data_IF_610507296546
#
_entry.id   IF_610507296546
#
_cell.length_a   1.000
_cell.length_b   1.000
_cell.length_c   1.000
_cell.angle_alpha   90.00
_cell.angle_beta   90.00
_cell.angle_gamma   90.00
#
_symmetry.space_group_name_H-M   'P 1'
#
loop_
_entity.id
_entity.type
_entity.pdbx_description
1 polymer ?
#
# COMPACT_ATOMS: atom_id res chain seq x y z
N UNK A 1 -15.61 12.75 19.96
CA UNK A 1 -14.76 11.44 19.97
C UNK A 1 -14.08 11.18 18.63
N UNK A 2 -14.48 11.80 17.44
CA UNK A 2 -13.96 11.67 16.17
C UNK A 2 -12.36 12.47 15.66
N UNK A 3 -12.62 13.68 16.35
CA UNK A 3 -12.10 14.99 16.13
C UNK A 3 -10.72 14.58 17.58
N UNK A 4 -11.12 14.03 18.61
CA UNK A 4 -10.46 13.71 19.81
C UNK A 4 -9.09 12.61 19.29
N UNK A 5 -10.21 11.48 18.35
CA UNK A 5 -8.81 10.37 18.07
C UNK A 5 -7.88 11.08 17.26
N UNK A 6 -8.40 11.68 15.90
CA UNK A 6 -7.76 12.26 14.92
C UNK A 6 -6.59 13.69 15.66
N UNK A 7 -6.08 14.27 16.22
CA UNK A 7 -6.01 14.82 17.27
C UNK A 7 -4.75 13.93 17.67
N UNK A 8 -5.22 13.05 18.38
CA UNK A 8 -4.21 12.24 19.21
C UNK A 8 -2.86 11.17 17.81
N UNK A 9 -4.01 10.85 16.87
CA UNK A 9 -3.34 10.19 15.99
C UNK A 9 -2.31 11.24 15.17
N UNK A 10 -2.32 11.89 15.00
CA UNK A 10 -1.73 13.50 14.50
C UNK A 10 -0.48 13.47 15.27
N UNK A 11 -0.75 13.65 16.76
CA UNK A 11 0.65 13.90 17.70
C UNK A 11 0.94 12.93 17.57
N UNK A 12 0.82 11.31 17.72
CA UNK A 12 1.94 10.58 17.63
C UNK A 12 2.19 10.11 16.47
N UNK A 13 2.00 10.68 15.06
CA UNK A 13 2.75 10.92 13.44
C UNK A 13 4.02 12.23 14.12
N UNK A 14 3.41 12.97 14.47
CA UNK A 14 4.36 14.05 14.49
C UNK A 14 5.65 13.48 16.15
N UNK A 15 5.41 12.89 16.79
CA UNK A 15 6.13 12.37 17.82
C UNK A 15 7.62 11.44 17.17
N UNK A 16 6.62 10.61 16.04
CA UNK A 16 7.49 9.87 15.55
C UNK A 16 8.33 10.37 13.97
N UNK A 17 8.31 11.68 13.86
CA UNK A 17 8.82 12.66 12.76
C UNK A 17 10.26 11.55 12.43
N UNK A 18 11.46 11.63 13.15
CA UNK A 18 12.86 11.61 13.09
C UNK A 18 12.59 10.25 12.76
N UNK A 19 11.86 9.12 13.47
CA UNK A 19 11.57 7.62 13.03
C UNK A 19 11.39 7.31 11.54
N UNK A 20 10.23 8.16 11.08
CA UNK A 20 9.91 8.62 10.25
C UNK A 20 10.54 8.55 8.90
N UNK A 21 11.31 9.76 9.03
CA UNK A 21 12.44 10.86 8.31
C UNK A 21 13.44 9.37 7.83
N UNK A 22 14.26 9.23 8.93
CA UNK A 22 15.22 8.05 9.44
C UNK A 22 15.07 6.70 8.17
N UNK A 23 13.19 6.54 8.27
CA UNK A 23 12.94 5.15 7.34
C UNK A 23 12.99 5.78 5.72
N UNK A 24 12.60 7.01 5.72
CA UNK A 24 12.12 7.50 4.43
C UNK A 24 13.66 7.68 3.90
N UNK A 25 14.39 8.15 4.49
CA UNK A 25 16.04 8.37 3.86
C UNK A 25 16.50 6.75 4.03
N UNK A 26 16.09 5.96 4.42
CA UNK A 26 16.77 4.48 4.57
C UNK A 26 16.21 3.80 3.12
N UNK A 27 15.31 4.04 2.77
CA UNK A 27 14.49 3.40 1.17
C UNK A 27 15.04 4.27 0.42
N UNK A 28 15.49 5.51 0.84
CA UNK A 28 15.89 6.21 -0.93
C UNK A 28 16.77 6.63 -0.77
N UNK A 29 18.02 5.87 -0.07
CA UNK A 29 19.38 5.40 -0.39
C UNK A 29 19.83 3.79 -1.03
N UNK A 30 18.46 2.81 -0.80
CA UNK A 30 18.84 1.71 -1.02
C UNK A 30 17.50 1.12 -1.90
N UNK A 31 17.64 1.87 -3.33
CA UNK A 31 16.50 2.13 -4.29
C UNK A 31 17.10 0.20 -4.98
N UNK A 32 15.51 0.14 -5.11
CA UNK A 32 15.56 -1.53 -5.53
C UNK A 32 14.41 -0.98 -6.83
N UNK A 33 14.64 -1.91 -7.98
CA UNK A 33 13.66 -1.89 -9.30
C UNK A 33 12.31 -2.97 -8.76
N UNK A 34 11.26 -2.78 -9.76
CA UNK A 34 10.22 -3.64 -9.76
C UNK A 34 10.62 -5.07 -9.62
N UNK A 35 9.88 -6.00 -8.42
CA UNK A 35 9.97 -7.57 -8.40
C UNK A 35 11.76 -8.02 -7.60
N UNK A 36 12.26 -6.61 -7.12
CA UNK A 36 13.60 -7.31 -6.94
C UNK A 36 13.57 -6.06 -5.28
N UNK A 37 12.85 -5.86 -4.95
CA UNK A 37 12.60 -5.24 -3.54
C UNK A 37 12.74 -5.46 -2.44
N UNK A 38 13.62 -6.18 -2.43
CA UNK A 38 14.33 -7.46 -0.90
C UNK A 38 14.73 -6.86 0.06
N UNK A 39 15.32 -5.51 0.12
CA UNK A 39 15.63 -4.78 0.87
C UNK A 39 14.98 -4.08 1.79
N UNK A 40 14.27 -3.06 0.93
CA UNK A 40 12.47 -2.17 1.13
C UNK A 40 11.83 -3.76 1.74
N UNK A 41 11.09 -4.39 1.20
CA UNK A 41 10.71 -5.12 1.75
C UNK A 41 10.81 -5.56 3.03
N UNK A 42 12.31 -6.08 3.24
CA UNK A 42 12.99 -5.76 4.50
C UNK A 42 12.27 -5.36 5.76
N UNK A 43 12.47 -3.80 5.43
CA UNK A 43 12.56 -2.90 6.31
C UNK A 43 10.79 -2.53 6.66
N UNK A 44 9.96 -2.74 5.60
CA UNK A 44 8.86 -2.87 6.06
C UNK A 44 8.40 -3.87 7.21
N UNK A 45 9.04 -5.45 7.15
CA UNK A 45 8.46 -6.60 7.63
C UNK A 45 9.51 -6.18 9.38
N UNK A 46 10.56 -5.81 9.00
CA UNK A 46 11.28 -4.93 10.48
C UNK A 46 10.34 -3.87 11.31
N UNK A 47 9.84 -3.35 10.52
CA UNK A 47 8.73 -2.28 11.09
C UNK A 47 7.37 -2.83 11.72
N UNK A 48 7.13 -4.16 11.07
CA UNK A 48 5.94 -4.38 11.56
C UNK A 48 6.22 -5.27 12.26
N UNK A 49 7.34 -6.06 12.47
CA UNK A 49 7.60 -6.78 13.63
C UNK A 49 7.96 -5.91 14.79
N UNK A 50 8.35 -4.96 14.78
CA UNK A 50 8.48 -3.75 16.24
C UNK A 50 7.17 -3.44 16.27
N UNK A 51 6.51 -2.89 16.07
CA UNK A 51 4.92 -2.96 16.21
C UNK A 51 4.06 -4.06 16.62
N UNK A 52 4.96 -5.52 16.57
CA UNK A 52 4.61 -6.82 16.89
C UNK A 52 2.98 -6.96 16.28
N UNK A 53 3.01 -6.87 15.01
CA UNK A 53 1.92 -6.41 13.83
C UNK A 53 2.29 -8.00 12.47
N UNK A 54 1.39 -9.44 13.17
CA UNK A 54 1.54 -9.67 12.49
C UNK A 54 1.30 -10.15 10.52
N UNK A 55 2.26 -10.05 10.12
CA UNK A 55 2.00 -9.74 8.50
C UNK A 55 3.04 -11.30 7.99
N UNK A 56 2.37 -10.88 6.37
CA UNK A 56 2.59 -12.03 5.54
C UNK A 56 3.27 -11.52 4.43
N UNK A 57 4.56 -11.95 4.03
CA UNK A 57 5.53 -11.56 3.04
C UNK A 57 5.70 -12.29 1.54
N UNK A 58 6.59 -12.42 0.82
CA UNK A 58 6.57 -13.15 -0.59
C UNK A 58 4.95 -12.83 -1.63
N UNK A 59 4.16 -12.03 -1.21
CA UNK A 59 3.36 -11.44 -2.00
C UNK A 59 3.33 -11.22 -3.16
N UNK A 60 3.54 -12.14 -4.52
CA UNK A 60 3.97 -11.03 -6.15
C UNK A 60 5.37 -11.40 -5.47
N UNK A 61 6.39 -12.06 -5.15
CA UNK A 61 7.82 -11.45 -5.05
C UNK A 61 8.07 -10.83 -3.82
N UNK A 62 7.82 -10.07 -3.54
CA UNK A 62 8.20 -8.93 -2.57
C UNK A 62 6.98 -8.32 -1.48
N UNK A 63 5.93 -8.08 -1.73
CA UNK A 63 5.00 -7.55 -1.16
C UNK A 63 4.56 -8.00 0.20
N UNK A 64 4.02 -7.17 1.18
CA UNK A 64 4.28 -7.12 2.41
C UNK A 64 2.57 -6.42 2.47
N UNK A 65 2.23 -7.50 3.28
CA UNK A 65 0.55 -7.17 3.77
C UNK A 65 0.70 -7.57 5.70
N UNK A 66 0.03 -6.66 6.30
CA UNK A 66 -0.45 -6.25 7.81
C UNK A 66 -2.11 -6.51 7.61
N UNK A 67 -2.35 -6.81 9.35
CA UNK A 67 -3.82 -6.03 9.16
C UNK A 67 -3.56 -5.63 10.57
N UNK A 68 -4.51 -4.44 10.93
CA UNK A 68 -4.88 -3.99 12.32
C UNK A 68 -6.50 -3.80 12.49
N UNK A 69 -6.37 -4.98 13.21
CA UNK A 69 -7.99 -5.35 13.60
C UNK A 69 -8.73 -4.56 14.59
N UNK A 70 -9.89 -4.00 14.59
CA UNK A 70 -10.23 -3.71 15.68
C UNK A 70 -10.96 -4.13 17.16
N UNK A 71 -11.43 -5.34 15.85
CA UNK A 71 -12.23 -6.60 17.07
C UNK A 71 -13.56 -6.55 16.71
N UNK A 72 -13.88 -5.23 15.68
CA UNK A 72 -15.17 -4.90 15.66
C UNK A 72 -15.60 -5.02 14.32
N UNK A 73 -17.06 -5.42 13.84
CA UNK A 73 -17.40 -5.69 12.86
C UNK A 73 -17.61 -3.97 12.11
N UNK A 74 -16.78 -4.30 10.74
CA UNK A 74 -17.14 -2.63 9.78
C UNK A 74 -15.95 -2.91 8.61
N UNK A 75 -16.35 -2.21 7.96
CA UNK A 75 -15.24 -2.46 6.55
C UNK A 75 -13.85 -2.21 6.75
N UNK A 76 -12.93 -3.24 5.30
CA UNK A 76 -11.59 -2.81 5.91
C UNK A 76 -10.88 -1.70 4.14
N UNK A 77 -10.51 -0.92 5.25
CA UNK A 77 -9.60 0.43 4.69
C UNK A 77 -8.08 -0.55 4.10
N UNK A 78 -7.21 -0.02 3.19
CA UNK A 78 -6.26 -0.25 2.67
C UNK A 78 -5.55 0.95 2.58
N UNK A 79 -4.40 1.02 3.50
CA UNK A 79 -3.22 1.94 2.97
C UNK A 79 -2.24 1.84 2.56
N UNK A 80 -1.39 1.93 1.28
CA UNK A 80 -0.93 1.25 0.40
C UNK A 80 0.15 1.95 0.36
N UNK A 81 1.69 1.34 -0.09
CA UNK A 81 3.16 1.94 0.27
C UNK A 81 3.57 1.43 -1.50
N UNK A 82 4.34 1.75 -1.89
CA UNK A 82 4.83 1.29 -3.31
C UNK A 82 6.39 0.78 -2.64
N UNK A 83 6.98 -0.72 -3.10
CA UNK A 83 8.42 -0.40 -2.71
C UNK A 83 9.19 -0.35 -3.52
N UNK A 84 9.03 0.24 -5.33
CA UNK A 84 9.72 -0.04 -6.01
C UNK A 84 10.62 1.36 -6.40
N UNK A 85 11.50 1.51 -7.09
CA UNK A 85 12.13 2.31 -7.50
C UNK A 85 11.86 2.50 -9.13
N UNK A 86 12.22 3.80 -9.69
CA UNK A 86 12.58 3.59 -11.04
C UNK A 86 13.94 3.77 -11.34
N UNK A 87 14.34 2.99 -13.00
CA UNK A 87 15.68 3.21 -13.68
C UNK A 87 15.52 4.77 -14.04
N UNK A 88 16.72 5.58 -12.83
CA UNK A 88 16.95 7.09 -13.15
C UNK A 88 18.34 7.21 -12.81
N UNK A 89 19.00 6.38 -13.75
CA UNK A 89 20.73 6.49 -13.92
C UNK A 89 21.51 7.91 -13.42
N UNK A 90 20.56 8.66 -14.08
CA UNK A 90 21.76 10.35 -13.86
C UNK A 90 20.61 11.39 -12.23
N UNK A 91 19.79 10.47 -11.50
CA UNK A 91 19.37 10.97 -10.33
C UNK A 91 20.48 11.27 -9.41
N UNK A 92 20.74 11.88 -8.41
CA UNK A 92 21.41 12.04 -7.70
C UNK A 92 21.85 11.19 -6.37
N UNK A 93 20.60 10.20 -6.29
CA UNK A 93 20.71 9.16 -5.32
C UNK A 93 20.25 7.58 -6.31
N UNK A 94 20.77 7.84 -7.15
CA UNK A 94 20.91 6.63 -8.34
C UNK A 94 21.75 5.56 -7.67
N UNK A 95 21.57 4.00 -7.45
CA UNK A 95 22.25 3.26 -6.77
C UNK A 95 23.64 2.84 -8.37
N UNK A 96 24.73 3.38 -8.43
CA UNK A 96 25.28 3.09 -9.83
C UNK A 96 25.87 2.17 -9.72
N UNK A 97 25.16 0.60 -9.70
CA UNK A 97 25.43 -0.74 -10.37
C UNK A 97 24.31 -0.67 -10.95
N UNK A 98 23.26 -0.65 -10.64
CA UNK A 98 21.44 -0.78 -11.12
C UNK A 98 21.21 -0.12 -12.11
N UNK A 99 21.55 1.51 -11.74
CA UNK A 99 20.92 2.51 -12.08
C UNK A 99 19.48 3.23 -11.52
N UNK A 100 19.38 2.38 -10.42
CA UNK A 100 17.67 2.43 -9.61
C UNK A 100 17.47 4.03 -8.69
N UNK A 101 16.55 4.09 -8.67
CA UNK A 101 16.54 5.25 -7.81
C UNK A 101 14.63 6.05 -7.77
N UNK A 102 14.71 6.25 -6.37
CA UNK A 102 13.22 6.64 -6.04
C UNK A 102 12.70 7.81 -6.63
N UNK A 103 12.73 8.51 -7.40
CA UNK A 103 12.44 9.80 -8.47
C UNK A 103 11.03 9.90 -8.19
N UNK A 104 10.07 8.78 -8.21
CA UNK A 104 8.68 9.12 -8.03
C UNK A 104 8.13 8.85 -6.51
N UNK A 105 9.07 8.88 -5.28
CA UNK A 105 8.77 9.25 -3.97
C UNK A 105 8.14 7.93 -3.20
N UNK A 106 8.05 6.70 -4.01
CA UNK A 106 7.70 5.67 -3.40
C UNK A 106 8.59 5.26 -1.70
N UNK A 107 9.85 5.91 -1.71
CA UNK A 107 10.61 5.88 -0.20
C UNK A 107 9.65 6.42 0.75
N UNK A 108 9.12 7.70 0.29
CA UNK A 108 8.00 8.80 1.69
C UNK A 108 6.63 8.06 1.42
N UNK A 109 6.43 7.10 0.19
CA UNK A 109 5.02 6.78 0.88
C UNK A 109 4.87 5.15 1.76
N UNK A 110 6.09 4.21 2.30
CA UNK A 110 6.34 3.35 2.81
C UNK A 110 6.69 3.94 4.06
N UNK A 111 6.84 4.93 3.91
CA UNK A 111 6.93 5.54 5.10
C UNK A 111 5.97 6.28 5.63
N UNK A 112 5.23 6.67 5.04
CA UNK A 112 3.99 7.41 5.28
C UNK A 112 2.61 6.28 6.01
N UNK A 113 2.73 5.08 4.92
CA UNK A 113 1.79 3.98 5.09
C UNK A 113 2.62 3.00 6.89
N UNK A 114 3.58 2.92 6.90
CA UNK A 114 3.94 2.73 8.09
C UNK A 114 3.69 3.54 9.28
N UNK A 115 4.18 4.97 9.47
CA UNK A 115 3.74 5.74 9.92
C UNK A 115 2.20 6.34 10.43
N UNK A 116 1.41 6.04 9.26
CA UNK A 116 -0.35 5.66 9.96
C UNK A 116 -0.26 4.59 10.69
N UNK A 117 -0.01 3.20 10.51
CA UNK A 117 -0.26 2.24 11.16
C UNK A 117 0.39 2.84 12.45
N UNK A 118 1.88 2.82 12.85
CA UNK A 118 2.07 3.01 13.97
C UNK A 118 1.92 4.30 14.92
N UNK A 119 0.85 4.93 14.27
CA UNK A 119 0.02 5.75 15.25
C UNK A 119 -1.38 5.81 15.47
N UNK A 120 -1.73 5.11 14.42
CA UNK A 120 -2.73 4.22 14.89
C UNK A 120 -2.78 3.40 16.30
N UNK A 121 -1.66 2.50 16.42
CA UNK A 121 -1.50 2.15 17.23
C UNK A 121 -1.36 2.44 18.78
N UNK A 122 0.05 3.63 18.55
CA UNK A 122 0.37 4.41 19.55
C UNK A 122 -0.69 5.09 20.86
N UNK A 123 -1.48 5.93 19.48
CA UNK A 123 -2.97 6.73 19.51
C UNK A 123 -3.77 5.45 20.43
N UNK A 124 -4.11 4.79 20.41
CA UNK A 124 -4.89 3.57 20.98
C UNK A 124 -6.16 3.92 20.13
N UNK A 125 -6.15 3.96 18.74
CA UNK A 125 -7.02 4.73 18.00
C UNK A 125 -7.80 3.58 17.69
N UNK A 126 -7.35 2.62 17.17
CA UNK A 126 -8.48 0.70 17.08
C UNK A 126 -9.40 0.32 18.36
N UNK A 127 -9.29 1.14 19.51
CA UNK A 127 -9.78 0.74 20.58
C UNK A 127 -11.22 1.75 20.56
N UNK A 128 -11.15 2.86 19.24
CA UNK A 128 -12.25 3.62 18.77
C UNK A 128 -12.89 3.73 17.52
N UNK A 129 -12.28 2.35 17.07
CA UNK A 129 -12.47 2.76 15.12
C UNK A 129 -13.09 0.83 15.22
N UNK A 130 -13.99 0.96 14.04
CA UNK A 130 -15.05 -0.43 13.36
C UNK A 130 -14.08 -0.99 12.40
N UNK A 131 -13.68 -1.95 12.10
CA UNK A 131 -13.29 -2.51 10.77
C UNK A 131 -11.69 -2.98 10.98
N UNK A 132 -11.24 -2.85 9.92
CA UNK A 132 -9.82 -3.36 9.70
C UNK A 132 -8.82 -2.54 8.84
N UNK A 133 -8.16 -2.04 9.25
CA UNK A 133 -6.88 -1.41 8.53
C UNK A 133 -5.61 -2.34 7.79
N UNK A 134 -5.58 -2.38 6.60
CA UNK A 134 -4.72 -3.25 6.25
C UNK A 134 -3.61 -2.30 5.63
N UNK A 135 -2.35 -2.34 6.00
CA UNK A 135 -1.31 -1.92 5.81
C UNK A 135 -0.58 -3.03 4.07
N UNK A 136 -0.26 -2.44 3.31
CA UNK A 136 -0.18 -3.16 2.35
C UNK A 136 1.36 -2.38 1.08
N UNK A 137 2.02 -3.05 1.67
CA UNK A 137 3.75 -2.66 0.73
C UNK A 137 2.98 -3.53 -0.79
N UNK A 138 3.14 -3.08 -1.76
CA UNK A 138 3.33 -3.98 -3.07
C UNK A 138 4.44 -3.58 -4.04
N UNK A 139 4.58 -4.39 -5.23
CA UNK A 139 5.90 -4.41 -5.41
C UNK A 139 5.49 -3.58 -7.13
N UNK A 140 6.51 -3.15 -7.50
CA UNK A 140 6.55 -3.36 -9.13
C UNK A 140 5.63 -2.31 -9.93
N UNK A 141 5.35 -1.08 -8.98
CA UNK A 141 4.79 0.04 -9.58
C UNK A 141 4.85 0.40 -11.09
N UNK A 142 6.27 1.10 -11.09
CA UNK A 142 7.33 1.54 -12.01
C UNK A 142 7.47 0.68 -12.86
N UNK A 143 7.19 -1.01 -12.79
CA UNK A 143 7.14 -1.64 -13.99
C UNK A 143 6.84 -1.28 -15.24
N UNK A 144 7.06 -0.52 -16.01
CA UNK A 144 6.74 0.33 -17.25
C UNK A 144 7.66 -1.43 -18.16
N UNK A 145 6.99 -2.24 -18.19
CA UNK A 145 7.21 -3.48 -19.39
C UNK A 145 5.78 -3.18 -19.80
N UNK A 146 5.57 -2.46 -21.20
CA UNK A 146 3.97 -2.70 -21.86
C UNK A 146 4.45 -3.97 -22.08
N UNK A 147 5.60 -4.82 -22.79
CA UNK A 147 5.01 -6.12 -23.69
C UNK A 147 4.67 -7.00 -22.38
N UNK A 148 5.53 -7.36 -21.92
CA UNK A 148 5.18 -8.69 -20.74
C UNK A 148 4.14 -8.08 -20.16
N UNK A 149 3.55 -7.20 -19.54
CA UNK A 149 2.12 -7.08 -19.17
C UNK A 149 1.36 -7.32 -19.94
N UNK A 150 1.65 -6.80 -21.22
CA UNK A 150 0.14 -6.85 -22.32
C UNK A 150 0.61 -8.49 -22.91
N UNK A 151 1.49 -9.45 -22.55
CA UNK A 151 1.52 -11.05 -22.99
C UNK A 151 0.87 -11.58 -21.84
N UNK A 152 1.00 -11.24 -20.31
CA UNK A 152 0.56 -11.86 -19.40
C UNK A 152 -1.06 -11.50 -19.12
N UNK A 153 -1.88 -10.68 -19.50
CA UNK A 153 -2.85 -9.56 -19.91
C UNK A 153 -3.71 -10.57 -21.32
N UNK A 154 -2.84 -10.85 -22.12
CA UNK A 154 -3.33 -11.81 -23.13
C UNK A 154 -3.90 -13.03 -22.87
N UNK A 155 -2.72 -13.36 -22.56
CA UNK A 155 -2.96 -15.07 -21.72
C UNK A 155 -3.71 -15.26 -21.09
N UNK A 156 -3.93 -14.35 -20.16
CA UNK A 156 -5.05 -14.66 -18.90
C UNK A 156 -6.52 -14.55 -19.84
N UNK A 157 -6.42 -13.36 -20.49
CA UNK A 157 -7.62 -13.49 -21.32
C UNK A 157 -8.10 -14.81 -22.39
N UNK A 158 -6.93 -15.36 -22.60
CA UNK A 158 -7.12 -16.25 -23.24
C UNK A 158 -7.20 -17.74 -22.36
N UNK A 159 -6.82 -17.69 -20.76
CA UNK A 159 -7.37 -19.05 -19.92
C UNK A 159 -8.68 -18.71 -19.85
N UNK A 160 -9.13 -17.29 -19.22
CA UNK A 160 -10.55 -17.04 -18.94
C UNK A 160 -11.72 -17.69 -19.86
N UNK A 161 -11.11 -17.09 -21.08
CA UNK A 161 -11.93 -17.49 -22.32
C UNK A 161 -11.99 -18.91 -23.06
N UNK A 162 -11.09 -19.20 -22.86
CA UNK A 162 -10.82 -20.80 -23.82
C UNK A 162 -11.55 -21.91 -23.18
N UNK A 163 -12.21 -22.49 -23.88
CA UNK A 163 -12.85 -23.83 -23.44
C UNK A 163 -14.20 -23.09 -23.17
N UNK A 164 -14.89 -22.30 -24.03
CA UNK A 164 -16.61 -22.16 -24.23
C UNK A 164 -16.41 -21.06 -22.24
N UNK A 165 -15.08 -20.35 -21.71
CA UNK A 165 -14.98 -19.48 -20.78
C UNK A 165 -15.17 -20.17 -19.76
N UNK A 166 -14.86 -21.62 -19.47
CA UNK A 166 -14.96 -22.10 -18.45
C UNK A 166 -14.48 -21.44 -17.16
N UNK A 167 -13.19 -21.31 -17.09
CA UNK A 167 -12.58 -20.62 -16.35
C UNK A 167 -12.83 -19.81 -15.35
N UNK A 168 -13.29 -18.73 -16.39
CA UNK A 168 -14.21 -17.61 -16.16
C UNK A 168 -15.76 -17.42 -15.88
N UNK A 169 -16.25 -18.45 -16.00
CA UNK A 169 -17.52 -18.76 -15.57
C UNK A 169 -16.97 -19.40 -14.14
N UNK A 170 -16.11 -20.10 -13.52
CA UNK A 170 -15.72 -20.29 -12.33
C UNK A 170 -15.43 -19.52 -11.37
N UNK A 171 -14.69 -18.25 -11.74
CA UNK A 171 -14.39 -17.26 -10.70
C UNK A 171 -15.90 -16.46 -10.74
N UNK A 172 -16.40 -16.57 -11.81
CA UNK A 172 -17.74 -15.20 -11.41
C UNK A 172 -18.29 -15.92 -10.44
N UNK A 173 -18.73 -17.66 -10.63
CA UNK A 173 -19.64 -18.53 -9.69
C UNK A 173 -19.13 -18.15 -8.59
N UNK A 174 -17.71 -18.36 -8.35
CA UNK A 174 -17.32 -18.37 -6.95
C UNK A 174 -16.65 -16.90 -6.19
N UNK A 175 -16.82 -16.35 -7.18
CA UNK A 175 -16.62 -14.92 -7.02
C UNK A 175 -17.58 -14.03 -5.93
N UNK A 176 -17.74 -13.39 -4.49
CA UNK A 176 -19.26 -12.82 -4.44
C UNK A 176 -18.36 -11.16 -4.31
N UNK A 177 -18.52 -9.96 -5.03
CA UNK A 177 -18.30 -8.78 -5.28
C UNK A 177 -18.18 -8.21 -3.73
N UNK A 178 -18.06 -7.46 -2.70
CA UNK A 178 -18.38 -6.80 -1.81
C UNK A 178 -19.33 -5.54 -1.84
N UNK A 179 -19.23 -5.39 -3.38
CA UNK A 179 -20.41 -4.23 -3.61
C UNK A 179 -21.06 -4.92 -4.92
N UNK A 180 -22.27 -4.15 -4.80
CA UNK A 180 -23.10 -4.15 -6.54
C UNK A 180 -22.65 -3.71 -7.37
N UNK A 181 -22.82 -3.40 -8.79
CA UNK A 181 -22.33 -2.39 -9.18
C UNK A 181 -23.02 -0.86 -9.18
N UNK A 182 -24.03 -0.79 -8.40
CA UNK A 182 -24.59 0.35 -8.37
C UNK A 182 -24.34 0.85 -6.90
N UNK A 183 -23.82 0.20 -6.15
CA UNK A 183 -23.20 0.25 -5.03
C UNK A 183 -21.64 1.13 -5.14
N UNK A 184 -21.23 0.36 -6.23
CA UNK A 184 -19.67 0.42 -6.14
C UNK A 184 -19.85 1.70 -7.14
N UNK A 185 -20.62 2.41 -8.45
CA UNK A 185 -20.62 3.72 -9.03
C UNK A 185 -21.25 4.48 -8.16
N UNK A 186 -21.88 4.48 -6.77
CA UNK A 186 -22.49 5.41 -5.75
C UNK A 186 -21.34 5.97 -5.16
N UNK A 187 -20.47 4.87 -4.56
CA UNK A 187 -19.51 5.25 -3.68
C UNK A 187 -18.38 6.11 -4.82
N UNK A 188 -18.45 5.88 -6.33
CA UNK A 188 -17.27 6.02 -7.03
C UNK A 188 -17.40 7.56 -7.19
N UNK A 189 -18.84 7.86 -7.36
CA UNK A 189 -19.02 9.66 -7.76
C UNK A 189 -19.18 10.33 -6.21
N UNK A 190 -19.38 9.29 -4.96
CA UNK A 190 -19.26 10.03 -4.04
C UNK A 190 -17.28 10.58 -3.51
N UNK A 191 -16.87 9.80 -4.16
CA UNK A 191 -15.07 10.36 -3.98
C UNK A 191 -14.43 11.26 -5.32
N UNK A 192 -15.41 11.40 -6.11
CA UNK A 192 -15.35 12.59 -6.83
C UNK A 192 -15.90 13.89 -6.23
N UNK A 193 -15.68 14.77 -5.23
CA UNK A 193 -16.50 15.63 -4.51
C UNK A 193 -15.39 16.75 -4.10
N UNK A 194 -15.35 17.75 -4.57
CA UNK A 194 -14.32 18.63 -3.98
C UNK A 194 -14.30 18.89 -2.84
N UNK A 195 -13.70 18.31 -1.90
CA UNK A 195 -13.61 19.21 -0.69
C UNK A 195 -13.13 19.69 -0.45
N UNK A 196 -12.99 21.45 -0.30
CA UNK A 196 -12.34 22.86 0.48
C UNK A 196 -12.44 22.79 1.80
N UNK A 197 -10.92 22.67 2.21
CA UNK A 197 -10.82 23.14 3.78
C UNK A 197 -10.26 24.11 3.57
N UNK A 198 -10.99 25.04 4.51
CA UNK A 198 -10.50 26.18 5.29
C UNK A 198 -9.54 26.47 6.64
N UNK A 199 -9.22 26.46 6.62
CA UNK A 199 -8.25 26.96 7.79
C UNK A 199 -9.30 27.87 8.77
N UNK A 200 -9.60 27.38 9.84
CA UNK A 200 -10.16 28.49 10.96
C UNK A 200 -8.47 29.10 11.72
N UNK A 201 -9.12 30.43 11.76
CA UNK A 201 -8.41 31.50 11.92
C UNK A 201 -8.17 31.47 13.63
#
# INVERSE_FOLDING_TARGET
MRDSVKARVVEAVDARRDQLLGLARAILQNPELGYREVETAGLVRRALDEMRVPHRDGLALTGVKAILDTGRPGPTVAILGELDSIGASGHPHANPETGAAHACGHHCQIAAMLGAGMALLDAGALAELSGRVVLFAVPAEEYVAVVNPAKALALTTVDLLASEAREARRVVALHRPAMTRDAYLAQARSLLREERYRAEA
#
